data_IF_333889703860
#
_entry.id   IF_333889703860
#
_cell.length_a   1.000
_cell.length_b   1.000
_cell.length_c   1.000
_cell.angle_alpha   90.00
_cell.angle_beta   90.00
_cell.angle_gamma   90.00
#
_symmetry.space_group_name_H-M   'P 1'
#
loop_
_entity.id
_entity.type
_entity.pdbx_description
1 polymer ?
#
# COMPACT_ATOMS: atom_id res chain seq x y z
N UNK A 1 -4.68 4.20 4.38
CA UNK A 1 -6.22 4.82 5.54
C UNK A 1 -5.53 5.87 6.79
N UNK A 2 -4.09 6.13 7.37
CA UNK A 2 -3.73 7.28 7.61
C UNK A 2 -3.85 8.51 7.07
N UNK A 3 -3.77 8.06 5.63
CA UNK A 3 -3.85 9.88 4.81
C UNK A 3 -5.10 9.73 4.81
N UNK A 4 -6.22 9.34 4.48
CA UNK A 4 -7.09 9.11 4.15
C UNK A 4 -7.87 9.82 5.93
N UNK A 5 -7.97 9.66 6.85
CA UNK A 5 -8.00 10.03 7.63
C UNK A 5 -7.80 11.30 8.04
N UNK A 6 -6.36 11.59 8.07
CA UNK A 6 -5.94 13.06 8.25
C UNK A 6 -6.19 14.23 7.11
N UNK A 7 -6.04 13.45 5.39
CA UNK A 7 -6.81 14.61 4.75
C UNK A 7 -8.44 14.67 4.99
N UNK A 8 -9.32 13.98 5.79
CA UNK A 8 -10.53 13.96 5.88
C UNK A 8 -10.70 15.05 7.69
N UNK A 9 -9.64 15.02 7.79
CA UNK A 9 -9.47 15.92 9.34
C UNK A 9 -9.02 17.61 8.56
N UNK A 10 -8.16 17.66 7.86
CA UNK A 10 -7.87 18.55 7.29
C UNK A 10 -8.76 19.85 6.78
N UNK A 11 -9.36 19.02 5.75
CA UNK A 11 -10.58 19.33 4.78
C UNK A 11 -11.57 19.45 5.49
N UNK A 12 -12.18 19.58 6.57
CA UNK A 12 -12.94 19.87 7.37
C UNK A 12 -13.85 18.80 8.35
N UNK A 13 -13.47 17.74 8.15
CA UNK A 13 -14.09 16.95 8.97
C UNK A 13 -13.81 17.04 10.85
N UNK A 14 -15.24 17.17 11.39
CA UNK A 14 -15.36 17.19 13.42
C UNK A 14 -15.12 16.26 13.54
N UNK A 15 -15.58 15.35 13.61
CA UNK A 15 -15.40 13.41 14.18
C UNK A 15 -15.00 12.53 13.37
N UNK A 16 -13.61 12.49 13.03
CA UNK A 16 -12.99 11.56 12.29
C UNK A 16 -12.12 10.62 12.91
N UNK A 17 -12.92 9.11 12.59
CA UNK A 17 -12.56 8.29 13.70
C UNK A 17 -11.90 7.02 12.64
N UNK A 18 -10.48 6.37 12.85
CA UNK A 18 -10.15 4.99 12.10
C UNK A 18 -10.89 3.71 12.39
N UNK A 19 -11.76 3.35 12.14
CA UNK A 19 -12.00 1.87 12.43
C UNK A 19 -10.78 0.93 12.50
N UNK A 20 -10.53 0.14 13.22
CA UNK A 20 -9.77 -0.65 13.08
C UNK A 20 -9.71 -2.33 13.25
N UNK A 21 -9.70 -3.14 11.80
CA UNK A 21 -10.12 -4.67 12.19
C UNK A 21 -9.52 -5.26 13.10
N UNK A 22 -7.65 -4.91 13.55
CA UNK A 22 -7.03 -5.71 14.63
C UNK A 22 -6.46 -4.14 15.76
N UNK A 23 -6.17 -5.06 16.85
CA UNK A 23 -5.06 -4.00 17.74
C UNK A 23 -3.89 -3.85 17.46
N UNK A 24 -3.64 -2.32 17.60
CA UNK A 24 -2.26 -1.60 16.91
C UNK A 24 -0.98 -2.64 16.89
N UNK A 25 -0.90 -3.43 17.86
CA UNK A 25 0.59 -4.22 17.21
C UNK A 25 0.15 -5.08 16.27
N UNK A 26 -0.91 -5.31 15.58
CA UNK A 26 -0.69 -5.54 14.14
C UNK A 26 -0.96 -4.49 12.89
N UNK A 27 -0.68 -3.51 13.56
CA UNK A 27 -1.11 -2.33 12.21
C UNK A 27 0.18 -2.11 11.32
N UNK A 28 -0.59 -2.61 10.11
CA UNK A 28 0.80 -2.52 8.97
C UNK A 28 1.03 -0.84 8.83
N UNK A 29 0.77 0.25 9.79
CA UNK A 29 0.68 1.90 9.48
C UNK A 29 2.43 1.75 9.75
N UNK A 30 3.01 2.74 9.62
CA UNK A 30 4.14 2.94 10.33
C UNK A 30 3.97 3.56 11.83
N UNK A 31 5.32 3.72 12.57
CA UNK A 31 5.33 4.45 13.57
C UNK A 31 5.02 6.05 13.61
N UNK A 32 5.35 6.56 12.73
CA UNK A 32 5.29 7.93 12.36
C UNK A 32 4.08 8.17 11.79
N UNK A 33 3.45 7.07 11.21
CA UNK A 33 1.85 7.96 10.46
C UNK A 33 0.84 7.67 11.77
N UNK A 34 1.13 6.44 12.85
CA UNK A 34 0.35 6.81 13.89
C UNK A 34 0.70 7.83 14.42
N UNK A 35 1.56 8.09 14.88
CA UNK A 35 1.90 9.21 15.99
C UNK A 35 1.23 10.89 15.16
N UNK A 36 2.13 11.11 13.88
CA UNK A 36 0.93 12.22 13.84
C UNK A 36 -0.53 12.02 13.42
N UNK A 37 -1.20 10.96 13.22
CA UNK A 37 -2.58 10.92 13.38
C UNK A 37 -3.13 10.70 14.85
N UNK A 38 -2.14 10.76 15.82
CA UNK A 38 -2.83 10.55 17.16
C UNK A 38 -2.28 12.46 17.39
N UNK A 39 -1.19 12.72 16.87
CA UNK A 39 -1.15 14.83 16.91
C UNK A 39 -2.37 15.14 16.41
N UNK A 40 -3.03 14.82 15.16
CA UNK A 40 -4.20 15.70 14.53
C UNK A 40 -5.01 15.19 15.24
N UNK A 41 -5.76 14.31 16.42
CA UNK A 41 -6.60 13.71 17.47
C UNK A 41 -7.79 13.36 16.39
N UNK A 42 -7.16 12.17 16.03
CA UNK A 42 -8.18 11.50 15.31
C UNK A 42 -8.28 10.28 16.08
N UNK A 43 -9.22 9.64 16.30
CA UNK A 43 -9.22 8.55 17.42
C UNK A 43 -9.22 7.51 16.05
N UNK A 44 -7.87 5.94 16.50
CA UNK A 44 -8.02 5.10 16.64
C UNK A 44 -9.06 3.74 17.38
N UNK A 45 -10.28 3.28 16.50
CA UNK A 45 -11.00 2.32 17.39
C UNK A 45 -10.61 0.96 16.99
N UNK A 46 -9.95 0.20 18.15
CA UNK A 46 -9.30 -0.80 17.47
C UNK A 46 -10.23 -2.27 17.82
N UNK A 47 -9.98 -3.21 17.13
CA UNK A 47 -10.69 -4.57 17.03
C UNK A 47 -12.56 -4.53 16.75
N UNK A 48 -12.55 -3.45 15.64
CA UNK A 48 -13.70 -3.37 15.16
C UNK A 48 -14.18 -3.39 14.05
N UNK A 49 -14.74 -4.97 13.39
CA UNK A 49 -14.46 -5.43 11.89
C UNK A 49 -16.02 -4.92 11.40
N UNK A 50 -15.65 -4.45 9.91
CA UNK A 50 -17.12 -3.49 9.44
C UNK A 50 -18.19 -5.20 8.71
N UNK A 51 -19.46 -4.69 9.18
CA UNK A 51 -20.67 -5.53 8.92
C UNK A 51 -21.28 -5.24 7.51
N UNK A 52 -22.18 -3.91 8.39
CA UNK A 52 -23.16 -3.44 7.54
C UNK A 52 -23.17 -1.92 7.24
N UNK A 53 -23.42 -1.60 5.79
CA UNK A 53 -23.64 -0.09 5.66
C UNK A 53 -25.38 0.67 5.86
N UNK A 54 -25.70 1.17 7.15
CA UNK A 54 -27.02 1.49 7.27
C UNK A 54 -27.11 3.00 6.69
N UNK A 55 -28.41 2.70 5.72
CA UNK A 55 -28.53 3.77 4.85
C UNK A 55 -30.36 3.90 4.49
N UNK A 56 -30.48 4.61 5.39
CA UNK A 56 -32.61 4.95 5.26
C UNK A 56 -32.53 5.92 4.37
N UNK A 57 -33.56 5.81 3.38
CA UNK A 57 -33.74 6.60 2.19
C UNK A 57 -32.89 7.03 1.07
N UNK A 58 -32.18 6.11 0.89
CA UNK A 58 -30.83 6.76 0.15
C UNK A 58 -29.81 7.72 1.05
N UNK A 59 -30.18 7.67 2.29
CA UNK A 59 -28.85 8.51 2.55
C UNK A 59 -28.38 7.38 3.83
N UNK A 60 -26.95 7.61 3.92
CA UNK A 60 -25.90 6.93 4.72
C UNK A 60 -26.40 7.95 6.27
N UNK A 61 -26.50 6.85 6.98
CA UNK A 61 -26.71 7.16 8.69
C UNK A 61 -25.52 6.53 9.40
N UNK A 62 -24.66 5.69 9.04
CA UNK A 62 -23.18 5.36 9.41
C UNK A 62 -23.34 3.71 8.86
N UNK A 63 -22.12 2.94 9.93
CA UNK A 63 -21.77 1.66 9.42
C UNK A 63 -22.08 0.65 11.12
N UNK A 64 -22.14 -0.54 10.71
CA UNK A 64 -22.34 -1.55 11.73
C UNK A 64 -21.07 -2.14 11.71
N UNK A 65 -20.05 -2.66 13.07
CA UNK A 65 -19.01 -3.09 13.43
C UNK A 65 -19.60 -4.24 14.24
N UNK A 66 -18.67 -5.46 14.07
CA UNK A 66 -18.55 -6.66 14.81
C UNK A 66 -17.23 -6.37 15.98
N UNK A 67 -17.73 -6.30 17.19
CA UNK A 67 -16.51 -6.34 18.62
C UNK A 67 -15.96 -7.36 18.48
N UNK A 68 -14.49 -7.54 18.14
CA UNK A 68 -13.90 -8.58 17.55
C UNK A 68 -12.80 -9.24 19.09
N UNK A 69 -12.37 -10.16 19.27
CA UNK A 69 -11.59 -10.51 19.61
C UNK A 69 -10.07 -11.39 19.05
N UNK A 70 -9.06 -11.33 18.59
CA UNK A 70 -7.94 -11.72 18.24
C UNK A 70 -7.27 -12.90 19.15
N UNK A 71 -6.98 -14.23 18.61
CA UNK A 71 -6.43 -14.81 19.52
C UNK A 71 -5.77 -16.05 18.36
N UNK A 72 -4.14 -16.51 18.66
CA UNK A 72 -3.75 -17.52 17.83
C UNK A 72 -4.97 -19.12 17.98
N UNK A 73 -4.94 -19.43 16.99
CA UNK A 73 -5.12 -21.06 16.55
C UNK A 73 -4.44 -21.83 17.11
N UNK A 74 -4.41 -23.38 17.22
CA UNK A 74 -3.31 -24.02 17.45
C UNK A 74 -2.00 -24.37 16.39
N UNK A 75 -2.49 -23.74 15.25
CA UNK A 75 -1.25 -23.32 14.22
C UNK A 75 -0.39 -22.39 14.56
N UNK A 76 -0.96 -21.49 14.99
CA UNK A 76 -0.51 -20.40 15.10
C UNK A 76 -0.85 -18.71 14.24
N UNK A 77 -2.42 -19.02 13.47
CA UNK A 77 -3.22 -18.70 13.28
C UNK A 77 -4.10 -17.79 13.65
N UNK A 78 -3.56 -16.20 13.45
CA UNK A 78 -4.75 -15.50 13.97
C UNK A 78 -6.23 -15.15 13.68
N UNK A 79 -7.18 -15.90 14.51
CA UNK A 79 -8.46 -16.10 13.92
C UNK A 79 -9.12 -14.56 15.23
N UNK A 80 -10.22 -14.33 14.73
CA UNK A 80 -11.53 -13.69 15.37
C UNK A 80 -12.33 -14.33 15.50
N UNK A 81 -12.82 -13.71 17.37
CA UNK A 81 -13.69 -13.97 17.89
C UNK A 81 -14.98 -13.30 17.83
N UNK A 82 -15.80 -12.81 17.85
CA UNK A 82 -17.01 -12.00 17.60
C UNK A 82 -17.54 -12.07 19.06
N UNK A 83 -17.41 -10.79 20.13
CA UNK A 83 -17.61 -10.65 21.06
C UNK A 83 -19.28 -9.91 21.47
N UNK A 84 -19.38 -8.94 20.35
CA UNK A 84 -20.49 -7.89 20.14
C UNK A 84 -20.89 -7.46 18.85
N UNK A 85 -22.12 -6.49 18.86
CA UNK A 85 -22.11 -5.53 17.83
C UNK A 85 -22.18 -3.85 18.10
N UNK A 86 -21.66 -3.34 17.43
CA UNK A 86 -22.20 -2.05 17.63
C UNK A 86 -22.52 -1.29 16.41
N UNK A 87 -23.22 0.27 16.37
CA UNK A 87 -23.75 1.21 15.17
C UNK A 87 -22.74 1.98 15.85
N UNK A 88 -22.24 2.59 14.49
CA UNK A 88 -21.00 4.09 14.51
C UNK A 88 -22.08 4.65 13.58
N UNK A 89 -22.80 5.76 13.84
CA UNK A 89 -23.29 7.08 13.05
C UNK A 89 -21.75 7.87 11.94
N UNK A 90 -22.25 7.67 11.21
CA UNK A 90 -21.23 8.78 9.74
C UNK A 90 -22.07 9.09 8.75
N UNK A 91 -21.86 10.35 8.39
CA UNK A 91 -22.06 11.15 7.35
C UNK A 91 -21.63 10.29 6.32
N UNK A 92 -20.34 10.21 5.99
CA UNK A 92 -19.26 9.51 5.02
C UNK A 92 -18.64 8.35 5.57
N UNK A 93 -18.42 7.62 4.71
CA UNK A 93 -17.18 6.38 5.11
C UNK A 93 -16.35 6.11 4.00
N UNK A 94 -15.35 6.20 4.36
CA UNK A 94 -14.05 6.08 3.49
C UNK A 94 -13.24 4.67 3.43
N UNK A 95 -13.63 3.66 2.64
CA UNK A 95 -12.94 2.57 2.71
C UNK A 95 -11.48 2.10 2.63
N UNK A 96 -10.48 2.04 3.36
CA UNK A 96 -9.25 2.25 3.31
C UNK A 96 -8.94 0.42 3.63
N UNK A 97 -9.29 -0.62 3.07
CA UNK A 97 -9.11 -1.54 3.39
C UNK A 97 -8.27 -2.84 2.67
N UNK A 98 -7.39 -2.22 2.05
CA UNK A 98 -6.31 -2.67 0.54
C UNK A 98 -6.93 -2.55 -0.36
N UNK A 99 -6.35 -3.07 -1.19
CA UNK A 99 -6.88 -3.47 -2.85
C UNK A 99 -6.20 -4.66 -3.05
N UNK A 100 -7.36 -5.36 -4.14
CA UNK A 100 -6.24 -6.99 -5.01
C UNK A 100 -6.12 -6.45 -6.20
N UNK A 101 -5.12 -7.22 -6.56
CA UNK A 101 -4.94 -7.55 -7.90
C UNK A 101 -5.92 -8.10 -8.76
N UNK A 102 -6.40 -7.30 -9.53
CA UNK A 102 -7.47 -7.79 -10.78
C UNK A 102 -7.08 -7.19 -12.30
N UNK A 103 -7.25 -8.30 -13.14
CA UNK A 103 -6.65 -7.60 -14.59
C UNK A 103 -7.53 -8.45 -15.78
N UNK A 104 -9.35 -7.31 -15.52
CA UNK A 104 -10.48 -8.36 -16.06
C UNK A 104 -10.16 -7.96 -17.53
N UNK A 105 -9.13 -7.35 -18.11
CA UNK A 105 -8.30 -7.43 -19.80
C UNK A 105 -7.72 -8.61 -19.96
N UNK A 106 -7.24 -8.84 -18.90
CA UNK A 106 -6.11 -10.11 -19.63
C UNK A 106 -7.20 -11.45 -19.94
N UNK A 107 -7.35 -11.95 -20.85
CA UNK A 107 -8.28 -13.65 -21.10
C UNK A 107 -7.57 -14.63 -20.63
N UNK A 108 -8.38 -15.45 -19.89
CA UNK A 108 -8.00 -16.99 -19.87
C UNK A 108 -6.80 -17.71 -20.23
N UNK A 109 -7.32 -17.62 -21.47
CA UNK A 109 -6.02 -18.21 -22.91
C UNK A 109 -5.10 -17.28 -22.77
N UNK A 110 -4.75 -16.11 -22.69
CA UNK A 110 -3.56 -15.41 -22.45
C UNK A 110 -2.41 -16.03 -22.73
N UNK A 111 -2.48 -17.03 -21.68
CA UNK A 111 -1.26 -17.67 -21.30
C UNK A 111 -0.25 -17.62 -20.21
N UNK A 112 -1.02 -16.67 -19.44
CA UNK A 112 -0.28 -16.27 -17.87
C UNK A 112 -1.30 -16.97 -17.41
N UNK A 113 -0.12 -17.48 -16.31
CA UNK A 113 -0.83 -18.37 -14.92
C UNK A 113 -0.72 -17.26 -13.76
N UNK A 114 -1.76 -17.34 -13.31
CA UNK A 114 -1.80 -16.39 -12.08
C UNK A 114 -1.66 -17.72 -10.79
N UNK A 115 -1.86 -17.02 -9.50
CA UNK A 115 -1.51 -17.77 -8.11
C UNK A 115 -2.88 -17.81 -8.14
N UNK A 116 -3.18 -18.25 -6.72
CA UNK A 116 -4.35 -18.04 -5.54
C UNK A 116 -4.93 -16.97 -5.45
N UNK A 117 -4.05 -15.99 -4.99
CA UNK A 117 -4.25 -14.55 -5.03
C UNK A 117 -4.51 -13.87 -6.03
N UNK A 118 -4.91 -14.29 -7.67
CA UNK A 118 -5.06 -13.64 -8.92
C UNK A 118 -3.68 -12.70 -9.09
N UNK A 119 -2.52 -13.17 -8.77
CA UNK A 119 -1.01 -12.50 -9.12
C UNK A 119 -0.48 -13.45 -9.82
N UNK A 120 0.32 -12.87 -11.55
CA UNK A 120 0.90 -12.98 -12.35
C UNK A 120 1.91 -13.90 -12.02
N UNK A 121 2.12 -15.24 -12.52
CA UNK A 121 3.28 -15.98 -11.59
C UNK A 121 4.61 -15.21 -12.65
N UNK A 122 5.64 -14.54 -11.69
CA UNK A 122 6.62 -14.00 -12.84
C UNK A 122 7.93 -14.32 -12.23
N UNK A 123 8.70 -14.25 -13.00
CA UNK A 123 10.50 -14.36 -12.79
C UNK A 123 11.19 -13.81 -11.78
N UNK A 124 11.32 -13.31 -10.43
CA UNK A 124 12.21 -12.63 -9.80
C UNK A 124 13.68 -12.07 -10.64
N UNK A 125 13.83 -12.59 -11.32
CA UNK A 125 15.16 -11.99 -11.95
C UNK A 125 14.97 -11.43 -12.90
N UNK A 126 14.20 -12.16 -14.13
CA UNK A 126 13.48 -11.48 -15.75
C UNK A 126 12.76 -10.65 -15.97
N UNK A 127 11.28 -10.57 -14.45
CA UNK A 127 10.17 -10.13 -14.56
C UNK A 127 9.54 -10.85 -15.82
N UNK A 128 9.69 -11.36 -16.20
CA UNK A 128 8.82 -12.29 -17.05
C UNK A 128 8.08 -13.36 -17.06
N UNK A 129 6.90 -12.91 -17.22
CA UNK A 129 5.53 -14.26 -16.86
C UNK A 129 5.68 -15.12 -17.52
N UNK A 130 4.80 -16.35 -17.62
CA UNK A 130 5.02 -17.54 -17.90
C UNK A 130 4.28 -17.48 -19.28
N UNK A 131 3.49 -16.51 -20.01
CA UNK A 131 3.94 -16.07 -21.33
C UNK A 131 5.10 -15.40 -22.17
N UNK A 132 6.12 -15.96 -22.95
CA UNK A 132 6.95 -15.16 -23.58
C UNK A 132 6.92 -13.95 -24.10
N UNK A 133 8.41 -12.95 -23.67
CA UNK A 133 7.48 -11.34 -24.40
C UNK A 133 6.62 -10.67 -23.13
N UNK A 134 5.79 -11.37 -22.22
CA UNK A 134 5.20 -10.43 -21.69
C UNK A 134 5.93 -10.24 -20.02
N UNK A 135 5.92 -9.04 -19.52
CA UNK A 135 6.67 -8.55 -17.85
C UNK A 135 5.67 -8.32 -17.59
N UNK A 136 5.93 -8.30 -15.90
CA UNK A 136 5.19 -7.59 -14.99
C UNK A 136 6.45 -7.21 -13.54
N UNK A 137 6.01 -6.34 -13.16
CA UNK A 137 6.54 -5.75 -11.99
C UNK A 137 5.46 -4.83 -10.93
N UNK A 138 5.97 -4.59 -10.16
CA UNK A 138 5.64 -3.21 -9.24
C UNK A 138 4.52 -4.13 -8.52
N UNK A 139 3.47 -3.46 -8.04
CA UNK A 139 2.21 -3.91 -7.19
C UNK A 139 1.66 -5.42 -8.25
N UNK A 140 1.84 -4.95 -9.70
CA UNK A 140 1.07 -5.94 -10.65
C UNK A 140 1.89 -7.64 -10.49
N UNK A 141 2.81 -7.79 -10.04
CA UNK A 141 3.46 -8.33 -10.07
C UNK A 141 3.82 -9.09 -8.49
N UNK A 142 3.42 -8.47 -7.43
CA UNK A 142 3.70 -9.35 -6.14
C UNK A 142 3.04 -8.29 -4.92
N UNK A 143 2.15 -7.62 -5.38
CA UNK A 143 1.02 -6.75 -4.40
C UNK A 143 1.85 -5.50 -3.88
N UNK A 144 0.74 -4.95 -3.13
CA UNK A 144 0.84 -3.59 -2.86
C UNK A 144 2.59 -3.32 -2.09
N UNK A 145 3.32 -2.86 -2.56
CA UNK A 145 4.32 -2.06 -2.29
C UNK A 145 4.31 -0.84 -2.15
N UNK A 146 6.08 -0.03 -1.68
CA UNK A 146 6.41 1.33 -1.79
C UNK A 146 6.94 1.35 -3.41
N UNK A 147 7.05 3.18 -3.87
CA UNK A 147 6.88 3.31 -4.85
C UNK A 147 8.51 3.18 -5.75
N UNK A 148 9.11 2.95 -4.61
CA UNK A 148 10.81 3.03 -4.75
C UNK A 148 10.84 1.55 -5.34
N UNK A 149 9.83 0.39 -5.07
CA UNK A 149 10.36 -0.97 -5.57
C UNK A 149 9.54 -0.79 -6.96
N UNK A 150 8.36 -0.56 -6.79
CA UNK A 150 7.80 -0.02 -8.45
C UNK A 150 9.15 0.35 -9.72
N UNK A 151 9.45 1.36 -8.93
CA UNK A 151 10.82 1.97 -9.96
C UNK A 151 12.07 0.96 -10.31
N UNK A 152 12.23 0.13 -9.25
CA UNK A 152 13.26 -0.32 -9.30
C UNK A 152 12.98 -1.64 -10.40
N UNK A 153 11.84 -2.62 -9.91
CA UNK A 153 11.15 -3.35 -11.11
C UNK A 153 11.14 -2.90 -12.46
N UNK A 154 10.50 -1.55 -12.78
CA UNK A 154 10.67 -0.75 -13.97
C UNK A 154 12.12 -0.95 -14.46
N UNK A 155 12.97 -0.77 -13.60
CA UNK A 155 14.24 -1.02 -14.21
C UNK A 155 14.87 -2.29 -15.00
N UNK A 156 14.54 -3.11 -13.80
CA UNK A 156 14.89 -4.43 -13.88
C UNK A 156 14.13 -5.58 -15.31
N UNK A 157 13.08 -5.00 -15.01
CA UNK A 157 11.96 -5.62 -16.25
C UNK A 157 12.69 -4.42 -18.10
N UNK A 158 12.92 -3.55 -17.69
CA UNK A 158 13.55 -2.64 -19.05
C UNK A 158 14.81 -3.78 -19.52
N UNK A 159 15.41 -3.97 -18.45
CA UNK A 159 16.77 -4.84 -18.95
C UNK A 159 16.34 -5.88 -19.83
N UNK A 160 15.67 -6.22 -18.95
CA UNK A 160 14.82 -7.91 -19.70
C UNK A 160 14.37 -7.42 -20.74
N UNK A 161 13.28 -6.57 -21.03
CA UNK A 161 12.85 -6.32 -22.45
C UNK A 161 14.32 -6.13 -23.42
N UNK A 162 14.72 -5.51 -23.22
CA UNK A 162 16.13 -4.82 -23.83
C UNK A 162 16.37 -6.30 -24.32
N UNK A 163 17.34 -7.25 -23.70
CA UNK A 163 17.41 -8.12 -24.29
C UNK A 163 17.28 -9.52 -24.54
N UNK A 164 15.79 -9.36 -24.19
CA UNK A 164 14.61 -10.50 -25.14
C UNK A 164 14.51 -9.76 -26.59
N UNK A 165 14.09 -8.40 -26.73
CA UNK A 165 14.39 -7.81 -27.66
C UNK A 165 15.68 -8.49 -28.85
N UNK A 166 16.33 -8.41 -28.33
CA UNK A 166 17.96 -9.01 -28.96
C UNK A 166 18.09 -10.19 -29.26
N UNK A 167 17.51 -10.94 -28.56
CA UNK A 167 17.70 -12.54 -28.18
C UNK A 167 18.80 -12.40 -27.71
N UNK A 168 19.14 -11.95 -26.62
CA UNK A 168 20.23 -12.25 -25.39
C UNK A 168 19.65 -12.77 -24.09
N UNK A 169 20.49 -13.42 -23.82
CA UNK A 169 19.64 -13.88 -22.30
C UNK A 169 19.42 -13.10 -20.92
N UNK A 170 18.62 -13.44 -20.96
CA UNK A 170 17.87 -12.47 -19.67
C UNK A 170 18.21 -12.47 -18.34
N UNK A 171 18.74 -13.78 -17.66
CA UNK A 171 19.99 -13.87 -16.75
C UNK A 171 20.93 -13.22 -16.63
N UNK A 172 21.53 -12.66 -17.46
CA UNK A 172 22.81 -12.02 -18.17
C UNK A 172 22.60 -10.28 -17.41
N UNK A 173 22.77 -10.37 -16.21
CA UNK A 173 22.35 -8.84 -15.82
C UNK A 173 23.75 -8.02 -15.99
N UNK A 174 23.64 -7.00 -16.57
CA UNK A 174 24.85 -5.88 -15.95
C UNK A 174 25.23 -5.78 -14.66
N UNK A 175 26.49 -5.56 -14.20
CA UNK A 175 26.69 -5.02 -13.24
C UNK A 175 25.72 -3.94 -12.21
N UNK A 176 25.48 -4.26 -11.33
CA UNK A 176 24.86 -2.79 -10.33
C UNK A 176 25.93 -2.27 -10.71
N UNK A 177 25.70 -0.70 -11.87
CA UNK A 177 25.98 0.58 -11.78
C UNK A 177 25.76 1.10 -10.67
N UNK A 178 25.87 1.43 -9.46
CA UNK A 178 26.29 2.49 -8.37
C UNK A 178 26.94 3.78 -9.01
N UNK A 179 26.52 4.62 -10.06
CA UNK A 179 27.23 5.68 -10.41
C UNK A 179 26.38 7.14 -9.19
N UNK A 180 27.15 6.90 -8.02
CA UNK A 180 26.83 7.32 -6.89
C UNK A 180 27.48 9.04 -7.37
N UNK A 181 28.65 8.87 -7.99
CA UNK A 181 29.30 10.07 -8.78
C UNK A 181 28.82 9.82 -9.67
N UNK A 182 27.44 10.69 -9.78
CA UNK A 182 26.68 11.78 -10.95
C UNK A 182 26.98 12.69 -10.55
N UNK A 183 27.20 13.44 -11.99
CA UNK A 183 27.02 15.03 -11.95
C UNK A 183 26.04 15.76 -11.35
N UNK A 184 25.27 14.95 -11.00
CA UNK A 184 24.01 15.57 -9.93
C UNK A 184 24.80 16.09 -8.97
N UNK A 185 25.97 15.60 -8.49
CA UNK A 185 26.52 16.43 -7.08
C UNK A 185 26.79 18.04 -7.18
N UNK A 186 27.70 18.17 -8.35
CA UNK A 186 28.27 18.96 -8.91
C UNK A 186 27.27 19.91 -9.10
N UNK A 187 26.12 19.98 -9.62
CA UNK A 187 25.05 20.89 -10.05
C UNK A 187 24.50 20.75 -8.67
N UNK A 188 24.34 20.04 -8.03
CA UNK A 188 23.86 20.35 -6.61
C UNK A 188 24.38 21.27 -5.75
N UNK A 189 25.38 21.35 -6.20
CA UNK A 189 26.60 22.15 -4.68
C UNK A 189 26.23 23.57 -5.70
N UNK A 190 26.29 23.97 -6.55
CA UNK A 190 25.43 25.26 -7.68
C UNK A 190 24.37 25.54 -6.96
N UNK A 191 23.20 24.79 -7.03
CA UNK A 191 22.21 25.25 -6.92
C UNK A 191 21.52 25.65 -5.23
N UNK A 192 22.43 24.40 -4.36
CA UNK A 192 22.03 24.43 -3.34
C UNK A 192 23.05 25.02 -1.92
N UNK A 193 22.82 26.26 -1.54
CA UNK A 193 23.77 27.30 -0.22
C UNK A 193 23.63 25.59 0.39
N UNK A 194 24.33 25.25 0.75
CA UNK A 194 24.84 24.32 2.77
C UNK A 194 24.64 25.23 3.56
N UNK A 195 24.89 26.35 3.64
CA UNK A 195 24.89 27.47 4.25
C UNK A 195 23.28 27.97 4.78
N UNK A 196 22.14 27.15 4.45
CA UNK A 196 21.36 27.79 5.32
C UNK A 196 21.02 27.37 6.56
N UNK A 197 20.56 27.74 7.50
CA UNK A 197 20.16 27.61 9.02
C UNK A 197 19.25 26.57 8.76
N UNK A 198 19.14 25.66 9.43
CA UNK A 198 17.93 24.50 9.25
C UNK A 198 16.79 25.18 10.10
N UNK A 199 16.08 26.00 10.21
CA UNK A 199 15.21 26.93 10.43
C UNK A 199 14.15 25.72 10.78
N UNK A 200 14.40 24.89 12.39
CA UNK A 200 13.66 23.55 12.51
C UNK A 200 11.96 24.02 12.03
N UNK A 201 11.78 22.49 11.42
CA UNK A 201 10.37 22.64 10.89
C UNK A 201 9.61 23.00 11.94
N UNK A 202 8.60 24.60 11.93
CA UNK A 202 7.60 24.71 13.20
C UNK A 202 6.49 23.56 12.72
N UNK A 203 6.68 23.19 13.91
CA UNK A 203 5.83 21.80 13.95
C UNK A 203 4.25 22.66 13.92
N UNK A 204 3.90 22.75 12.96
CA UNK A 204 2.35 23.94 13.21
C UNK A 204 1.37 22.93 13.83
N UNK A 205 1.04 23.81 15.04
CA UNK A 205 0.38 23.41 16.45
C UNK A 205 -1.55 23.23 15.66
#
# INVERSE_FOLDING_TARGET
>A
AMDCCRTSRRIGGTDVKVMARKSKPYFKASPWELEDTEEELIDIVENHSPTEFVVEDGVLKGMKFDIVEWHPDDNGRLCATKLDEVFFAADAVILAIGQETAFPWIEDDAGIEFNQWREPTVDKTTFMSTRDGVFFGGDSAWGPENIIWAAEHGHQAAISIHSYCYGEDLLLRPPDRMNLMSAKMGLHEWAYSNDYEYAGRSQMR
#
